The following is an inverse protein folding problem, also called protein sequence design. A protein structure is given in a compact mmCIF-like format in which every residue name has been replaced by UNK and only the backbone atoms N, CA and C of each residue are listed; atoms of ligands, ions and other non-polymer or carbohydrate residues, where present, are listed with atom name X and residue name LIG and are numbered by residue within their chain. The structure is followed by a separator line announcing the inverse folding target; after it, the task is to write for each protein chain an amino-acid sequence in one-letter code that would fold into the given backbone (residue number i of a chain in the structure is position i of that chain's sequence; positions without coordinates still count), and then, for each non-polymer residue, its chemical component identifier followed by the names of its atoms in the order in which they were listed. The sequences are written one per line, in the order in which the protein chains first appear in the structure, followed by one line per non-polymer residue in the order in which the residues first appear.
data_IF_786123834099
#
_entry.id   IF_786123834099
#
_cell.length_a   1.000
_cell.length_b   1.000
_cell.length_c   1.000
_cell.angle_alpha   90.00
_cell.angle_beta   90.00
_cell.angle_gamma   90.00
#
_symmetry.space_group_name_H-M   'P 1'
#
loop_
_entity.id
_entity.type
_entity.pdbx_description
1 polymer ?
#
# COMPACT_ATOMS: atom_id res chain seq x y z
N UNK A 1 -11.74 31.03 22.55
CA UNK A 1 -12.67 30.36 21.97
C UNK A 1 -12.39 29.05 22.81
N UNK A 2 -13.35 28.47 23.70
CA UNK A 2 -13.46 27.78 24.37
C UNK A 2 -13.20 26.12 23.62
N UNK A 3 -12.55 25.75 24.79
CA UNK A 3 -11.81 24.06 24.37
C UNK A 3 -12.83 23.03 24.27
N UNK A 4 -14.33 23.51 25.16
CA UNK A 4 -15.23 22.44 25.08
C UNK A 4 -16.28 22.23 23.95
N UNK A 5 -15.93 23.11 22.68
CA UNK A 5 -16.73 22.95 21.74
C UNK A 5 -16.54 21.53 20.78
N UNK A 6 -17.22 21.08 20.81
CA UNK A 6 -17.60 19.70 19.84
C UNK A 6 -16.74 20.38 18.28
N UNK A 7 -16.50 20.91 17.60
CA UNK A 7 -15.81 21.36 16.33
C UNK A 7 -14.80 21.34 16.33
N UNK A 8 -14.07 22.34 17.52
CA UNK A 8 -12.39 21.82 18.01
C UNK A 8 -12.22 20.67 18.90
N UNK A 9 -12.80 19.97 18.90
CA UNK A 9 -12.55 18.53 19.91
C UNK A 9 -12.56 17.47 18.49
N UNK A 10 -13.26 17.39 17.90
CA UNK A 10 -13.26 16.87 16.53
C UNK A 10 -12.31 17.47 15.51
N UNK A 11 -11.89 18.32 15.43
CA UNK A 11 -10.57 18.83 14.32
C UNK A 11 -9.45 18.81 14.91
N UNK A 12 -9.07 18.53 15.85
CA UNK A 12 -7.82 18.46 16.95
C UNK A 12 -7.87 16.52 17.65
N UNK A 13 -8.87 15.97 17.48
CA UNK A 13 -8.85 15.04 17.66
C UNK A 13 -8.42 13.70 17.03
N UNK A 14 -7.28 12.97 17.93
CA UNK A 14 -6.61 11.73 17.38
C UNK A 14 -7.50 11.18 16.48
N UNK A 15 -7.58 10.26 15.00
CA UNK A 15 -8.00 9.59 14.23
C UNK A 15 -7.85 8.34 15.18
N UNK A 16 -9.25 7.71 15.56
CA UNK A 16 -8.74 6.22 16.49
C UNK A 16 -7.73 4.92 15.75
N UNK A 17 -8.16 4.71 14.03
CA UNK A 17 -7.87 3.81 13.15
C UNK A 17 -6.41 4.08 12.11
N UNK A 18 -5.77 5.49 12.68
CA UNK A 18 -4.87 5.90 11.70
C UNK A 18 -3.40 5.20 12.27
N UNK A 19 -3.06 5.01 10.68
CA UNK A 19 -2.02 4.23 10.42
C UNK A 19 -0.78 5.34 11.00
N UNK A 20 0.16 4.95 11.52
CA UNK A 20 1.27 5.74 11.62
C UNK A 20 2.36 4.99 11.70
N UNK A 21 3.79 5.86 11.40
CA UNK A 21 4.76 5.69 11.00
C UNK A 21 5.30 5.46 12.60
N UNK A 22 5.85 4.42 12.86
CA UNK A 22 7.21 4.18 14.21
C UNK A 22 7.92 5.49 14.47
N UNK A 23 7.76 6.16 16.22
CA UNK A 23 8.07 7.41 16.49
C UNK A 23 7.38 8.34 16.33
N UNK A 24 6.53 8.47 15.38
CA UNK A 24 5.02 9.72 15.17
C UNK A 24 4.17 9.49 16.17
N UNK A 25 4.02 11.05 16.70
CA UNK A 25 2.38 11.04 17.32
C UNK A 25 1.36 10.75 15.85
N UNK A 26 0.33 10.20 17.24
CA UNK A 26 -1.08 10.11 15.93
C UNK A 26 -1.58 10.89 15.45
N UNK A 27 -2.00 11.19 14.25
CA UNK A 27 -2.70 11.82 13.15
C UNK A 27 -3.83 12.54 13.86
N UNK A 28 -4.15 13.82 13.86
CA UNK A 28 -5.37 14.52 14.00
C UNK A 28 -6.13 14.54 12.99
N UNK A 29 -7.14 14.62 13.06
CA UNK A 29 -8.27 15.21 11.87
C UNK A 29 -7.70 16.44 10.99
N UNK A 30 -7.05 17.41 11.31
CA UNK A 30 -6.50 18.54 10.90
C UNK A 30 -5.75 18.53 10.05
N UNK A 31 -4.47 17.66 10.61
CA UNK A 31 -3.42 16.99 10.37
C UNK A 31 -3.75 16.55 8.84
N UNK A 32 -4.89 16.04 8.55
CA UNK A 32 -5.13 14.91 7.34
C UNK A 32 -6.07 15.58 6.67
N UNK A 33 -6.57 17.11 6.92
CA UNK A 33 -7.32 18.08 6.23
C UNK A 33 -6.40 18.63 5.35
N UNK A 34 -5.27 18.68 5.91
CA UNK A 34 -3.97 19.32 5.70
C UNK A 34 -3.05 19.12 4.39
N UNK A 35 -2.94 17.97 4.63
CA UNK A 35 -1.99 16.69 3.71
C UNK A 35 -3.31 16.47 2.65
N UNK A 36 -4.35 16.63 2.41
CA UNK A 36 -5.36 16.80 1.43
C UNK A 36 -5.35 17.87 0.56
N UNK A 37 -5.37 19.09 1.25
CA UNK A 37 -5.02 20.00 0.84
C UNK A 37 -4.10 20.45 0.10
N UNK A 38 -2.73 19.68 0.27
CA UNK A 38 -1.74 19.73 -0.34
C UNK A 38 -2.06 19.14 -1.62
N UNK A 39 -2.04 17.82 -1.24
CA UNK A 39 -2.69 17.30 -2.37
C UNK A 39 -3.36 17.60 -3.56
N UNK A 40 -4.54 17.89 -2.96
CA UNK A 40 -5.22 19.09 -3.81
C UNK A 40 -4.52 20.46 -4.76
N UNK A 41 -3.57 20.49 -3.97
CA UNK A 41 -2.78 21.71 -4.57
C UNK A 41 -3.52 23.34 -4.09
N UNK A 42 -4.07 22.92 -3.41
CA UNK A 42 -5.09 24.22 -2.29
C UNK A 42 -3.77 24.80 -1.62
N UNK A 43 -3.81 26.34 -1.25
CA UNK A 43 -2.76 26.87 -0.72
C UNK A 43 -3.16 26.81 1.14
N UNK A 44 -2.76 26.63 2.27
CA UNK A 44 -2.98 26.18 3.69
C UNK A 44 -3.47 27.53 4.33
N UNK A 45 -2.77 29.08 4.10
CA UNK A 45 -2.81 30.09 4.32
C UNK A 45 -3.98 30.86 3.20
N UNK A 46 -4.38 30.58 2.36
CA UNK A 46 -5.60 31.08 1.91
C UNK A 46 -6.76 30.63 1.56
N UNK A 47 -6.61 28.90 1.76
CA UNK A 47 -8.13 28.19 1.46
C UNK A 47 -9.54 29.08 2.11
N UNK A 48 -9.43 29.31 2.57
CA UNK A 48 -10.51 30.57 3.55
C UNK A 48 -11.09 31.81 2.98
N UNK A 49 -10.49 32.22 1.79
CA UNK A 49 -10.90 33.13 0.54
C UNK A 49 -11.70 31.86 -0.54
N UNK A 50 -11.02 30.75 -1.20
CA UNK A 50 -11.70 30.16 -1.78
C UNK A 50 -12.55 29.26 -0.86
N UNK A 51 -12.58 28.99 0.41
CA UNK A 51 -14.01 28.53 0.84
C UNK A 51 -15.08 29.48 0.92
N UNK A 52 -15.02 30.71 1.07
CA UNK A 52 -16.09 31.85 1.45
C UNK A 52 -16.69 32.12 0.06
N UNK A 53 -16.96 31.36 -1.32
CA UNK A 53 -17.58 31.18 -2.04
C UNK A 53 -17.95 29.40 -2.64
N UNK A 54 -18.75 29.02 -1.84
CA UNK A 54 -19.43 27.42 -1.43
C UNK A 54 -19.05 26.63 -2.84
N UNK A 55 -19.50 27.20 -3.10
CA UNK A 55 -19.79 26.89 -5.18
C UNK A 55 -18.08 26.44 -5.21
N UNK A 56 -17.64 27.12 -5.58
CA UNK A 56 -15.90 27.23 -5.93
C UNK A 56 -15.29 26.22 -5.17
N UNK A 57 -15.28 25.90 -3.76
CA UNK A 57 -14.96 25.51 -2.92
C UNK A 57 -15.66 24.10 -3.39
N UNK A 58 -16.13 24.03 -3.52
CA UNK A 58 -17.03 22.40 -3.76
C UNK A 58 -16.70 21.53 -5.16
N UNK A 59 -16.16 22.71 -6.78
CA UNK A 59 -15.86 22.34 -7.28
C UNK A 59 -14.45 22.18 -7.46
N UNK A 60 -13.14 23.48 -6.67
CA UNK A 60 -12.12 22.77 -6.46
C UNK A 60 -11.85 21.26 -5.66
N UNK A 61 -12.70 21.14 -4.76
CA UNK A 61 -12.66 19.73 -3.83
C UNK A 61 -12.67 18.47 -4.84
N UNK A 62 -13.85 18.83 -5.46
CA UNK A 62 -13.82 17.96 -6.35
C UNK A 62 -12.84 17.78 -7.29
N UNK A 63 -12.70 19.03 -7.88
CA UNK A 63 -11.65 18.35 -8.88
C UNK A 63 -9.88 17.82 -8.60
N UNK A 64 -9.56 18.36 -7.43
CA UNK A 64 -8.56 17.80 -6.95
C UNK A 64 -8.50 16.47 -6.26
N UNK A 65 -9.49 16.04 -5.82
CA UNK A 65 -10.09 14.70 -5.32
C UNK A 65 -9.56 13.91 -6.76
N UNK A 66 -10.53 13.96 -7.82
CA UNK A 66 -10.04 13.63 -9.03
C UNK A 66 -8.71 13.54 -9.70
N UNK A 67 -8.22 14.89 -9.62
CA UNK A 67 -6.95 14.29 -10.17
C UNK A 67 -5.90 13.69 -9.24
N UNK A 68 -5.94 13.96 -8.23
CA UNK A 68 -5.36 13.25 -7.15
C UNK A 68 -5.65 11.52 -7.44
N UNK A 69 -6.78 10.90 -6.95
CA UNK A 69 -7.23 9.45 -7.39
C UNK A 69 -6.59 9.08 -8.56
N UNK A 70 -6.97 9.83 -9.36
CA UNK A 70 -6.15 9.63 -11.37
C UNK A 70 -4.45 9.10 -11.40
N UNK A 71 -3.92 10.06 -10.55
CA UNK A 71 -2.50 10.30 -10.59
C UNK A 71 -2.39 9.16 -9.37
N UNK A 72 -2.99 8.94 -8.50
CA UNK A 72 -2.65 7.27 -7.13
C UNK A 72 -2.76 6.19 -8.28
N UNK A 73 -3.95 6.37 -9.14
CA UNK A 73 -4.11 4.83 -9.60
C UNK A 73 -3.52 4.42 -10.77
N UNK A 74 -2.80 5.95 -11.24
CA UNK A 74 -1.59 5.44 -12.07
C UNK A 74 -0.47 5.02 -11.83
N UNK A 75 0.26 5.59 -10.43
CA UNK A 75 1.36 5.28 -10.02
C UNK A 75 1.44 3.26 -9.66
N UNK A 76 -0.17 3.20 -8.77
CA UNK A 76 -0.58 1.94 -8.50
C UNK A 76 -0.35 0.87 -9.91
N UNK A 77 -0.57 1.26 -10.70
CA UNK A 77 -0.59 0.68 -11.94
C UNK A 77 1.01 0.42 -12.37
N UNK A 78 1.51 1.50 -12.38
CA UNK A 78 3.33 1.36 -13.07
C UNK A 78 3.93 0.69 -11.49
N UNK A 79 3.49 0.77 -10.52
CA UNK A 79 4.27 0.13 -9.61
C UNK A 79 4.14 -1.14 -10.07
N UNK A 80 2.76 -2.07 -10.44
CA UNK A 80 2.23 -3.50 -10.42
C UNK A 80 2.97 -3.24 -11.39
N UNK A 81 3.17 -2.86 -12.82
CA UNK A 81 3.52 -3.17 -14.30
C UNK A 81 5.32 -3.73 -13.65
N UNK A 82 5.78 -2.68 -12.98
CA UNK A 82 6.95 -2.54 -12.92
C UNK A 82 7.27 -4.01 -11.65
N UNK A 83 7.05 -4.80 -11.13
CA UNK A 83 6.58 -6.07 -10.15
C UNK A 83 6.55 -6.95 -10.80
N UNK A 84 5.94 -7.03 -12.69
CA UNK A 84 5.34 -7.88 -12.85
C UNK A 84 6.72 -8.36 -13.95
N UNK A 85 7.45 -6.85 -14.58
CA UNK A 85 8.48 -6.92 -15.43
C UNK A 85 9.23 -7.43 -14.81
N UNK A 86 9.75 -7.32 -13.06
CA UNK A 86 10.74 -8.09 -12.72
C UNK A 86 10.63 -9.47 -12.06
N UNK A 87 9.48 -9.85 -12.57
CA UNK A 87 9.17 -11.03 -12.80
C UNK A 87 10.03 -11.78 -14.08
N UNK A 88 11.63 -11.30 -13.80
CA UNK A 88 12.48 -12.42 -14.93
C UNK A 88 12.21 -13.70 -14.97
N UNK A 89 12.69 -14.18 -15.98
CA UNK A 89 12.78 -15.96 -16.13
C UNK A 89 12.69 -16.26 -14.78
N UNK A 90 12.07 -17.44 -14.56
CA UNK A 90 11.88 -18.45 -13.50
C UNK A 90 13.55 -19.05 -12.91
N UNK A 91 13.84 -18.32 -11.35
CA UNK A 91 15.60 -19.07 -11.07
C UNK A 91 15.43 -19.95 -12.16
N UNK A 92 17.09 -20.43 -12.77
CA UNK A 92 17.42 -21.78 -13.22
C UNK A 92 17.48 -22.74 -12.60
N UNK A 93 16.34 -24.20 -12.79
CA UNK A 93 16.37 -25.43 -12.65
C UNK A 93 17.96 -25.56 -11.54
N UNK A 94 17.87 -25.68 -10.41
CA UNK A 94 19.62 -26.09 -9.82
C UNK A 94 19.24 -27.09 -10.16
N UNK A 95 20.45 -28.29 -10.15
CA UNK A 95 20.16 -29.34 -9.88
C UNK A 95 20.38 -29.95 -8.23
N UNK A 96 20.79 -29.21 -7.88
CA UNK A 96 20.92 -29.16 -6.44
C UNK A 96 19.35 -29.36 -5.52
N UNK A 97 18.50 -29.22 -6.29
CA UNK A 97 17.18 -29.12 -5.31
C UNK A 97 16.41 -30.35 -6.40
N UNK A 98 16.53 -30.87 -6.07
CA UNK A 98 16.30 -32.83 -6.97
C UNK A 98 15.28 -33.31 -5.47
N UNK A 99 14.34 -33.60 -5.80
CA UNK A 99 13.81 -34.29 -4.95
C UNK A 99 14.57 -36.12 -5.00
N UNK A 100 15.35 -36.93 -3.74
CA UNK A 100 16.12 -37.97 -3.87
C UNK A 100 14.87 -39.18 -3.85
N UNK A 101 13.49 -38.81 -3.61
CA UNK A 101 12.81 -39.99 -3.78
C UNK A 101 11.99 -39.96 -4.91
N UNK A 102 11.64 -39.04 -5.89
CA UNK A 102 11.01 -38.79 -7.07
C UNK A 102 11.84 -38.22 -8.30
N UNK A 103 12.93 -37.82 -8.29
CA UNK A 103 13.47 -37.40 -9.08
C UNK A 103 12.98 -35.52 -9.82
N UNK A 104 11.75 -35.35 -8.62
CA UNK A 104 10.91 -33.75 -9.44
C UNK A 104 12.18 -32.86 -8.68
N UNK A 105 12.60 -31.89 -9.57
CA UNK A 105 13.43 -30.67 -9.59
C UNK A 105 12.61 -29.71 -9.12
N UNK A 106 12.82 -29.00 -7.87
CA UNK A 106 12.07 -27.71 -7.60
C UNK A 106 12.89 -26.45 -7.34
N UNK A 107 12.20 -25.32 -7.63
CA UNK A 107 12.20 -24.32 -7.55
C UNK A 107 13.42 -23.41 -6.60
N UNK A 108 13.43 -24.08 -5.59
CA UNK A 108 13.70 -23.57 -4.44
C UNK A 108 14.46 -24.58 -3.39
N UNK A 109 15.09 -24.30 -1.92
CA UNK A 109 15.33 -25.57 -1.04
C UNK A 109 13.99 -25.67 -0.56
N UNK A 110 13.42 -24.31 -0.25
CA UNK A 110 12.25 -24.21 1.19
C UNK A 110 11.13 -25.35 -0.04
N UNK A 111 11.23 -24.88 -1.17
CA UNK A 111 10.08 -25.80 -2.15
C UNK A 111 10.64 -27.35 -2.37
N UNK A 112 11.84 -27.58 -2.24
CA UNK A 112 12.14 -29.09 -2.20
C UNK A 112 11.84 -29.49 -0.15
N UNK A 113 12.43 -28.75 0.37
CA UNK A 113 11.68 -28.89 1.85
C UNK A 113 10.05 -29.71 2.04
N UNK A 114 9.19 -28.48 1.65
CA UNK A 114 8.14 -28.75 1.65
C UNK A 114 7.38 -29.98 0.56
N UNK A 115 7.80 -30.33 -0.54
CA UNK A 115 7.85 -31.19 -1.45
C UNK A 115 8.34 -32.67 -0.77
N UNK A 116 9.76 -32.64 -0.13
CA UNK A 116 9.72 -33.78 0.40
C UNK A 116 8.92 -34.06 2.01
N UNK A 117 8.56 -33.83 2.08
CA UNK A 117 7.14 -33.73 3.32
C UNK A 117 5.92 -34.05 2.75
N UNK A 118 5.57 -34.12 1.50
CA UNK A 118 4.28 -34.87 0.80
C UNK A 118 4.49 -35.70 0.01
N UNK A 119 5.93 -36.26 -0.51
CA UNK A 119 6.36 -36.99 -1.18
C UNK A 119 5.68 -38.31 -1.22
N UNK A 120 5.02 -38.89 -2.12
CA UNK A 120 4.47 -40.41 -2.07
C UNK A 120 5.34 -40.89 -2.30
N UNK A 121 5.86 -41.09 -3.45
CA UNK A 121 7.03 -41.69 -3.92
C UNK A 121 8.07 -42.29 -2.85
N UNK A 122 7.99 -44.06 -3.03
CA UNK A 122 9.50 -44.31 -2.00
C UNK A 122 10.25 -44.78 -2.87
N UNK A 123 11.48 -44.57 -3.00
CA UNK A 123 12.42 -45.14 -3.99
C UNK A 123 12.96 -46.61 -3.26
N UNK A 124 11.86 -47.17 -3.98
CA UNK A 124 12.30 -48.99 -4.19
C UNK A 124 12.33 -49.38 -5.57
N UNK A 125 13.34 -49.41 -6.18
CA UNK A 125 13.59 -49.98 -7.24
C UNK A 125 15.33 -49.55 -7.65
N UNK A 126 16.05 -50.42 -7.01
CA UNK A 126 17.45 -50.30 -7.43
C UNK A 126 18.05 -51.79 -7.29
N UNK A 127 17.64 -52.41 -8.27
CA UNK A 127 18.23 -53.54 -8.55
C UNK A 127 18.49 -53.66 -10.21
#
# INVERSE_FOLDING_TARGET
MSSARLPRQILLGQIAFARRNVGRPVLRFKDSAKCDMVAFNIDHNSWEDLASNRNEWRKTIFMGCKTHDSAWFEDLAQKRAKRYNRKGAPPPINPQHACPKCGRMCRSRIGLFSHERRCRINNTDTV
#
